data_IF_191257369404
#
_entry.id   IF_191257369404
#
_cell.length_a   1.000
_cell.length_b   1.000
_cell.length_c   1.000
_cell.angle_alpha   90.00
_cell.angle_beta   90.00
_cell.angle_gamma   90.00
#
_symmetry.space_group_name_H-M   'P 1'
#
loop_
_entity.id
_entity.type
_entity.pdbx_description
1 polymer ?
#
# COMPACT_ATOMS: atom_id res chain seq x y z
N UNK A 1 22.01 5.00 -6.87
CA UNK A 1 20.46 4.91 -8.07
C UNK A 1 19.90 6.36 -7.27
N UNK A 2 20.16 7.56 -7.88
CA UNK A 2 19.15 8.70 -7.59
C UNK A 2 17.63 8.17 -7.44
N UNK A 3 16.81 7.61 -8.28
CA UNK A 3 15.54 7.48 -7.79
C UNK A 3 15.55 6.42 -6.82
N UNK A 4 14.86 6.73 -5.59
CA UNK A 4 14.24 5.79 -4.76
C UNK A 4 13.08 4.68 -4.59
N UNK A 5 12.17 5.71 -5.10
CA UNK A 5 11.21 5.11 -5.19
C UNK A 5 10.24 6.09 -5.99
N UNK A 6 9.09 5.32 -6.80
CA UNK A 6 8.15 6.46 -7.78
C UNK A 6 6.32 5.28 -6.93
N UNK A 7 5.92 6.34 -6.87
CA UNK A 7 4.31 6.02 -6.32
C UNK A 7 3.68 6.61 -7.74
N UNK A 8 2.97 5.76 -8.56
CA UNK A 8 2.09 5.79 -9.70
C UNK A 8 0.54 6.37 -9.68
N UNK A 9 -0.25 7.56 -9.66
CA UNK A 9 -1.75 7.46 -9.76
C UNK A 9 -2.35 7.86 -11.01
N UNK A 10 -3.34 7.31 -11.14
CA UNK A 10 -4.14 8.30 -11.85
C UNK A 10 -5.44 8.68 -11.51
N UNK A 11 -5.97 10.26 -12.30
CA UNK A 11 -7.23 10.43 -11.35
C UNK A 11 -7.72 11.75 -12.30
N UNK A 12 -8.08 12.84 -12.00
CA UNK A 12 -8.63 13.87 -12.13
C UNK A 12 -7.94 15.17 -12.11
N UNK A 13 -7.82 16.38 -12.75
CA UNK A 13 -7.43 17.61 -12.64
C UNK A 13 -8.75 18.30 -11.35
N UNK A 14 -8.43 18.79 -10.00
CA UNK A 14 -9.59 19.31 -9.73
C UNK A 14 -9.93 20.63 -10.40
N UNK A 15 -10.93 21.33 -10.99
CA UNK A 15 -11.74 22.13 -11.78
C UNK A 15 -11.21 23.46 -11.08
N UNK A 16 -11.12 23.34 -9.71
CA UNK A 16 -11.09 24.31 -8.53
C UNK A 16 -9.40 24.94 -8.61
N UNK A 17 -9.02 26.14 -9.12
CA UNK A 17 -7.81 26.18 -9.39
C UNK A 17 -7.03 26.63 -8.16
N UNK A 18 -7.68 27.24 -7.58
CA UNK A 18 -7.14 27.45 -6.09
C UNK A 18 -7.44 26.38 -5.10
N UNK A 19 -7.24 25.28 -5.90
CA UNK A 19 -8.09 24.27 -4.66
C UNK A 19 -6.11 23.66 -3.61
N UNK A 20 -6.31 23.09 -2.92
CA UNK A 20 -4.88 22.82 -2.23
C UNK A 20 -4.60 21.41 -3.02
N UNK A 21 -5.37 20.58 -3.32
CA UNK A 21 -4.71 19.42 -4.16
C UNK A 21 -5.04 19.73 -5.21
N UNK A 22 -4.55 19.90 -6.49
CA UNK A 22 -4.72 20.05 -7.69
C UNK A 22 -4.91 18.68 -8.71
N UNK A 23 -4.60 18.30 -7.85
CA UNK A 23 -4.46 16.46 -8.28
C UNK A 23 -5.54 15.50 -7.21
N UNK A 24 -6.83 14.83 -7.80
CA UNK A 24 -7.55 13.95 -7.48
C UNK A 24 -7.63 12.65 -7.47
N UNK A 25 -6.41 11.83 -6.99
CA UNK A 25 -7.03 10.37 -7.34
C UNK A 25 -7.72 9.41 -7.01
N UNK A 26 -8.17 8.65 -8.51
CA UNK A 26 -8.73 7.78 -8.57
C UNK A 26 -8.64 6.65 -8.37
N UNK A 27 -7.06 6.17 -8.17
CA UNK A 27 -6.44 5.09 -8.11
C UNK A 27 -4.93 5.03 -8.21
N UNK A 28 -4.24 3.66 -8.36
CA UNK A 28 -3.16 3.48 -8.42
C UNK A 28 -2.59 2.67 -10.01
N UNK A 29 -1.44 3.21 -9.79
CA UNK A 29 -0.96 2.65 -11.36
C UNK A 29 0.24 1.36 -10.82
N UNK A 30 0.38 1.69 -9.70
CA UNK A 30 1.69 1.03 -9.04
C UNK A 30 2.61 1.53 -8.38
N UNK A 31 3.97 1.09 -8.51
CA UNK A 31 4.96 1.90 -7.99
C UNK A 31 6.19 1.49 -8.09
N UNK A 32 7.30 2.01 -8.04
CA UNK A 32 8.46 1.41 -8.39
C UNK A 32 9.47 1.27 -6.97
N UNK A 33 9.80 0.54 -6.21
CA UNK A 33 11.26 0.45 -5.41
C UNK A 33 12.45 -0.40 -5.99
N UNK A 34 13.40 -0.32 -5.19
CA UNK A 34 14.33 -1.23 -5.32
C UNK A 34 14.00 -2.06 -5.18
N UNK A 35 14.55 -3.68 -6.03
CA UNK A 35 14.38 -4.85 -5.70
C UNK A 35 12.90 -5.28 -6.54
N UNK A 36 11.83 -4.48 -6.98
CA UNK A 36 10.49 -4.85 -7.36
C UNK A 36 10.50 -4.54 -9.04
N UNK A 37 9.82 -5.88 -9.18
CA UNK A 37 9.94 -6.20 -10.75
C UNK A 37 8.73 -6.29 -11.15
N UNK A 38 8.09 -5.99 -12.60
CA UNK A 38 7.00 -5.67 -13.32
C UNK A 38 5.79 -6.34 -12.55
N UNK A 39 4.70 -5.94 -11.99
CA UNK A 39 3.61 -6.34 -11.31
C UNK A 39 2.79 -6.75 -12.41
N UNK A 40 2.21 -7.91 -12.28
CA UNK A 40 0.82 -8.40 -13.27
C UNK A 40 -0.09 -8.69 -12.37
N UNK A 41 -1.21 -8.72 -12.96
CA UNK A 41 -2.98 -8.88 -12.34
C UNK A 41 -2.82 -10.60 -12.47
N UNK A 42 -3.62 -10.96 -11.63
CA UNK A 42 -4.16 -11.84 -11.84
C UNK A 42 -4.84 -12.55 -12.88
N UNK A 43 -5.04 -13.83 -13.66
CA UNK A 43 -5.48 -14.59 -14.72
C UNK A 43 -7.05 -13.54 -14.74
N UNK A 44 -7.37 -13.06 -15.85
CA UNK A 44 -8.72 -12.20 -15.88
C UNK A 44 -8.94 -11.12 -15.12
N UNK A 45 -7.99 -10.54 -14.60
CA UNK A 45 -8.36 -9.15 -13.55
C UNK A 45 -7.57 -8.27 -14.30
N UNK A 46 -8.00 -7.21 -13.88
CA UNK A 46 -7.41 -5.39 -14.30
C UNK A 46 -7.80 -4.71 -13.15
N UNK A 47 -7.54 -3.07 -13.31
CA UNK A 47 -8.14 -2.37 -12.79
C UNK A 47 -8.57 -1.65 -14.06
N UNK A 48 -9.57 -0.52 -13.82
CA UNK A 48 -10.07 0.38 -14.53
C UNK A 48 -9.62 1.55 -14.88
N UNK A 49 -9.00 1.38 -15.95
CA UNK A 49 -8.63 3.18 -16.39
C UNK A 49 -9.22 4.11 -16.83
N UNK A 50 -10.13 5.08 -16.23
CA UNK A 50 -10.86 5.96 -17.01
C UNK A 50 -10.23 6.64 -18.57
N UNK A 51 -10.54 6.90 -19.32
CA UNK A 51 -10.57 7.15 -20.86
C UNK A 51 -9.57 8.92 -20.62
N UNK A 52 -10.48 9.60 -19.85
CA UNK A 52 -9.84 11.03 -19.78
C UNK A 52 -8.57 11.15 -18.09
N UNK A 53 -8.41 10.23 -17.82
CA UNK A 53 -7.98 10.19 -16.89
C UNK A 53 -6.32 10.88 -17.12
N UNK A 54 -6.32 11.62 -15.94
CA UNK A 54 -4.63 12.60 -15.43
C UNK A 54 -3.73 11.73 -15.13
N UNK A 55 -2.49 11.08 -14.96
CA UNK A 55 -1.19 10.27 -14.23
C UNK A 55 -0.52 11.38 -13.55
N UNK A 56 -0.44 11.13 -12.14
CA UNK A 56 0.85 11.94 -11.46
C UNK A 56 1.43 10.94 -10.72
N UNK A 57 2.78 11.07 -10.81
CA UNK A 57 4.00 10.62 -10.48
C UNK A 57 4.45 11.31 -9.46
N UNK A 58 4.52 10.62 -8.00
CA UNK A 58 5.58 11.15 -6.49
C UNK A 58 6.48 10.67 -6.67
N UNK A 59 7.84 11.48 -6.92
CA UNK A 59 9.27 10.88 -7.50
C UNK A 59 9.75 10.78 -5.78
N UNK A 60 10.68 10.36 -5.50
CA UNK A 60 11.37 9.99 -4.26
C UNK A 60 12.61 10.02 -5.14
N UNK A 61 13.56 11.35 -4.51
CA UNK A 61 14.72 11.08 -5.15
C UNK A 61 16.30 11.01 -3.81
N UNK A 62 16.90 10.18 -3.79
CA UNK A 62 18.52 9.96 -2.58
C UNK A 62 19.59 11.30 -3.72
N UNK A 63 19.80 12.05 -2.98
CA UNK A 63 20.77 13.18 -3.37
C UNK A 63 22.57 12.11 -3.03
N UNK A 64 22.96 12.64 -3.80
CA UNK A 64 24.25 11.55 -3.51
C UNK A 64 25.31 12.55 -3.97
N UNK A 65 25.47 13.48 -4.19
CA UNK A 65 26.05 14.59 -4.52
C UNK A 65 26.77 14.67 -6.38
N UNK A 66 25.80 14.59 -7.29
CA UNK A 66 26.01 15.04 -8.63
C UNK A 66 24.55 14.94 -9.37
N UNK A 67 24.67 15.74 -10.77
CA UNK A 67 23.82 16.16 -10.91
C UNK A 67 23.71 15.09 -11.96
N UNK A 68 22.35 14.29 -12.27
CA UNK A 68 22.00 13.19 -12.94
C UNK A 68 20.83 13.56 -13.90
N UNK A 69 20.07 13.27 -14.98
CA UNK A 69 19.01 13.02 -15.73
C UNK A 69 18.71 11.51 -15.64
N UNK A 70 16.74 11.76 -15.23
CA UNK A 70 16.30 10.58 -14.93
C UNK A 70 15.62 10.45 -16.25
N UNK A 71 14.86 9.62 -16.95
CA UNK A 71 13.91 9.37 -17.77
C UNK A 71 13.23 8.24 -17.34
N UNK A 72 12.61 8.49 -16.15
CA UNK A 72 11.21 7.09 -15.80
C UNK A 72 10.39 6.82 -16.71
N UNK A 73 10.17 5.52 -17.40
CA UNK A 73 9.41 4.83 -17.83
C UNK A 73 8.36 4.04 -17.12
N UNK A 74 6.90 4.47 -18.17
CA UNK A 74 5.72 3.19 -17.26
C UNK A 74 5.13 2.71 -18.58
N UNK A 75 5.50 1.29 -18.36
CA UNK A 75 4.48 0.49 -19.17
C UNK A 75 3.41 -0.16 -19.23
N UNK A 76 2.41 0.02 -19.36
CA UNK A 76 0.87 -0.81 -19.47
C UNK A 76 0.41 -1.03 -20.62
N UNK A 77 -0.24 -2.28 -20.11
CA UNK A 77 -0.42 -3.50 -21.20
C UNK A 77 -2.20 -3.66 -20.44
N UNK A 78 -2.87 -3.22 -21.93
CA UNK A 78 -4.18 -2.96 -21.96
C UNK A 78 -5.23 -4.00 -22.24
N UNK A 79 -6.23 -4.67 -21.35
CA UNK A 79 -7.11 -5.32 -21.97
C UNK A 79 -7.38 -5.65 -23.48
N UNK A 80 -7.61 -6.28 -23.84
CA UNK A 80 -8.60 -6.09 -25.45
C UNK A 80 -9.90 -6.21 -24.85
N UNK A 81 -10.36 -6.80 -24.31
CA UNK A 81 -11.73 -7.07 -23.39
C UNK A 81 -11.83 -6.43 -22.04
N UNK A 82 -12.85 -6.51 -21.56
CA UNK A 82 -12.74 -5.68 -20.36
C UNK A 82 -13.08 -7.66 -19.37
N UNK A 83 -11.87 -7.32 -18.44
CA UNK A 83 -11.50 -8.58 -17.33
C UNK A 83 -12.96 -8.85 -17.10
N UNK A 84 -13.02 -10.15 -16.56
CA UNK A 84 -14.46 -10.68 -15.28
C UNK A 84 -14.29 -9.84 -14.42
N UNK A 85 -12.58 -9.72 -13.59
CA UNK A 85 -12.60 -9.50 -12.23
C UNK A 85 -11.88 -8.14 -12.10
N UNK A 86 -12.30 -7.01 -11.23
CA UNK A 86 -11.67 -6.14 -11.01
C UNK A 86 -10.81 -6.11 -9.70
N UNK A 87 -9.70 -5.83 -10.07
CA UNK A 87 -9.18 -5.94 -8.66
C UNK A 87 -9.05 -4.52 -8.56
N UNK A 88 -9.51 -3.82 -7.23
CA UNK A 88 -9.00 -3.07 -5.79
C UNK A 88 -7.81 -2.93 -5.29
N UNK A 89 -7.57 -1.97 -5.48
CA UNK A 89 -6.11 -1.19 -4.80
C UNK A 89 -6.88 -0.46 -3.73
N UNK A 90 -6.33 -0.95 -2.53
CA UNK A 90 -6.95 -0.40 -0.75
C UNK A 90 -5.56 0.16 -0.21
N UNK A 91 -5.84 1.18 0.01
CA UNK A 91 -4.61 2.11 0.73
C UNK A 91 -4.98 2.14 2.27
N UNK A 92 -4.54 2.11 3.23
CA UNK A 92 -4.49 2.01 5.03
C UNK A 92 -3.47 3.00 5.23
N UNK A 93 -4.03 3.90 6.25
CA UNK A 93 -2.52 4.09 7.11
C UNK A 93 -3.31 4.91 8.44
N UNK A 94 -2.45 4.63 9.12
CA UNK A 94 -2.07 5.80 10.50
C UNK A 94 -1.70 6.82 10.47
N UNK A 95 -2.66 7.91 10.66
CA UNK A 95 -2.14 9.27 10.63
C UNK A 95 -2.02 9.82 12.02
N UNK A 96 -2.05 9.27 13.26
CA UNK A 96 -2.32 9.50 14.48
C UNK A 96 -0.83 8.67 15.22
N UNK A 97 0.13 8.50 14.34
CA UNK A 97 1.53 8.08 14.75
C UNK A 97 2.40 8.53 16.12
N UNK A 98 2.55 8.02 16.43
CA UNK A 98 3.36 8.73 17.78
C UNK A 98 4.37 7.79 18.64
N UNK A 99 5.65 8.35 17.88
CA UNK A 99 6.48 7.24 18.44
C UNK A 99 7.81 8.03 19.16
N UNK A 100 7.67 7.42 20.13
CA UNK A 100 8.37 8.35 21.62
C UNK A 100 9.81 8.42 21.27
N UNK A 101 10.58 9.78 21.98
CA UNK A 101 11.75 9.33 22.02
C UNK A 101 12.57 8.52 22.26
N UNK A 102 13.80 8.08 22.23
CA UNK A 102 14.96 6.74 22.51
C UNK A 102 13.98 5.87 22.68
N UNK A 103 12.75 5.03 21.85
CA UNK A 103 12.19 4.19 21.97
C UNK A 103 12.84 3.07 21.18
N UNK A 104 12.88 1.91 22.25
CA UNK A 104 13.55 0.90 20.84
C UNK A 104 12.52 0.08 20.21
N UNK A 105 11.97 -0.40 20.53
CA UNK A 105 10.64 -0.63 20.40
C UNK A 105 9.31 -0.62 20.40
N UNK A 106 8.74 0.17 19.83
CA UNK A 106 7.39 0.90 19.51
C UNK A 106 6.45 0.27 18.83
N UNK A 107 5.22 0.05 18.88
CA UNK A 107 4.19 -0.79 18.41
C UNK A 107 2.96 0.35 17.90
N UNK A 108 2.33 0.29 17.03
CA UNK A 108 1.51 1.03 15.63
C UNK A 108 1.06 0.28 15.87
N UNK A 109 -0.45 0.73 15.11
CA UNK A 109 -1.05 -0.60 14.09
C UNK A 109 -2.24 0.18 14.07
N UNK A 110 -3.19 -0.19 12.87
CA UNK A 110 -4.51 0.00 11.89
C UNK A 110 -4.66 -0.86 11.16
N UNK A 111 -6.43 -0.84 11.35
CA UNK A 111 -7.28 -2.00 10.91
C UNK A 111 -7.93 -1.37 9.73
N UNK A 112 -8.51 -2.43 8.88
CA UNK A 112 -8.95 -2.54 7.54
C UNK A 112 -10.39 -3.70 7.73
N UNK A 113 -11.49 -3.28 7.50
CA UNK A 113 -12.69 -3.76 8.09
C UNK A 113 -13.36 -4.14 6.38
N UNK A 114 -13.34 -5.54 5.72
CA UNK A 114 -14.29 -5.71 4.80
C UNK A 114 -15.74 -5.49 4.75
N UNK A 115 -16.11 -4.91 3.78
CA UNK A 115 -17.36 -4.61 4.11
C UNK A 115 -18.13 -5.75 3.60
N UNK A 116 -17.63 -6.61 2.30
CA UNK A 116 -18.24 -7.71 1.32
C UNK A 116 -16.65 -8.63 1.31
N UNK A 117 -17.50 -9.98 0.71
CA UNK A 117 -16.19 -10.80 0.33
C UNK A 117 -15.10 -10.46 -0.61
N UNK A 118 -14.12 -10.56 -0.23
CA UNK A 118 -12.67 -10.10 -1.16
C UNK A 118 -11.91 -11.30 -0.96
N UNK A 119 -10.99 -11.86 -2.27
CA UNK A 119 -9.90 -12.48 -2.33
C UNK A 119 -8.76 -11.41 -2.41
N UNK A 120 -7.96 -11.67 -1.20
CA UNK A 120 -6.85 -10.67 -0.67
C UNK A 120 -5.58 -11.83 -1.85
N UNK A 121 -4.59 -10.78 -2.71
CA UNK A 121 -3.64 -11.52 -3.19
C UNK A 121 -2.29 -10.65 -2.85
N UNK A 122 -2.38 -9.41 -2.76
CA UNK A 122 -0.89 -9.11 -2.02
C UNK A 122 -1.49 -8.01 -0.95
N UNK A 123 -0.30 -7.63 -0.39
CA UNK A 123 0.26 -6.73 0.40
C UNK A 123 1.61 -5.89 0.33
N UNK A 124 1.78 -4.53 0.66
CA UNK A 124 2.61 -4.07 0.66
C UNK A 124 2.63 -2.69 2.27
N UNK A 125 3.88 -3.54 3.20
CA UNK A 125 4.14 -2.36 4.26
C UNK A 125 5.04 -1.11 3.75
N UNK A 126 4.70 -0.42 4.05
CA UNK A 126 5.44 1.17 4.08
C UNK A 126 5.45 1.81 5.21
N UNK A 127 7.08 1.88 5.47
CA UNK A 127 7.28 2.83 6.85
C UNK A 127 8.53 3.59 6.66
N UNK A 128 8.89 4.50 6.93
CA UNK A 128 10.53 5.59 6.56
C UNK A 128 11.47 4.60 7.66
N UNK A 129 12.49 5.48 7.99
CA UNK A 129 13.55 5.08 8.40
C UNK A 129 13.57 4.18 9.81
N UNK A 130 12.45 4.48 10.44
CA UNK A 130 12.41 3.89 12.19
C UNK A 130 11.60 2.46 12.06
N UNK A 131 11.15 2.01 10.94
CA UNK A 131 10.22 0.87 10.77
C UNK A 131 11.41 -0.17 10.49
N UNK A 132 11.62 -1.31 11.50
CA UNK A 132 11.62 -2.29 11.70
C UNK A 132 11.57 -3.75 11.49
N UNK A 133 10.22 -3.99 11.53
CA UNK A 133 9.01 -4.97 11.27
C UNK A 133 7.49 -4.63 11.03
N UNK A 134 6.80 -5.68 9.94
CA UNK A 134 5.64 -5.28 9.78
C UNK A 134 4.75 -6.91 10.20
N UNK A 135 3.61 -7.02 10.62
CA UNK A 135 2.57 -8.11 10.61
C UNK A 135 1.38 -7.83 10.45
N UNK A 136 1.08 -8.98 9.69
CA UNK A 136 -0.36 -8.63 8.74
C UNK A 136 -1.36 -9.59 9.50
N UNK A 137 -2.19 -9.66 9.87
CA UNK A 137 -3.46 -10.80 10.71
C UNK A 137 -4.63 -10.42 10.45
N UNK A 138 -5.38 -11.47 10.00
CA UNK A 138 -6.55 -11.75 9.64
C UNK A 138 -7.34 -11.83 10.68
N UNK A 139 -8.62 -11.02 11.23
CA UNK A 139 -9.47 -11.58 12.23
C UNK A 139 -10.62 -11.69 11.96
N UNK A 140 -11.38 -13.09 11.92
CA UNK A 140 -12.35 -13.43 11.10
C UNK A 140 -13.68 -12.75 12.30
N UNK A 141 -14.74 -13.09 11.39
CA UNK A 141 -15.89 -13.05 12.11
C UNK A 141 -16.46 -13.56 13.50
N UNK A 142 -15.89 -14.79 13.46
CA UNK A 142 -16.13 -15.67 14.44
C UNK A 142 -14.99 -15.51 15.68
N UNK A 143 -14.09 -14.60 15.20
CA UNK A 143 -12.87 -14.14 16.30
C UNK A 143 -11.82 -15.29 15.88
N UNK A 144 -11.71 -15.76 14.78
CA UNK A 144 -10.28 -16.64 14.39
C UNK A 144 -9.16 -15.51 14.01
N UNK A 145 -7.83 -16.12 14.49
CA UNK A 145 -6.80 -15.48 14.01
C UNK A 145 -5.79 -15.96 12.99
N UNK A 146 -5.52 -15.26 11.86
CA UNK A 146 -4.58 -15.89 10.66
C UNK A 146 -3.33 -15.21 10.60
N UNK A 147 -1.97 -15.07 10.80
CA UNK A 147 -1.13 -14.34 10.44
C UNK A 147 -1.27 -15.03 8.82
N UNK A 148 -1.33 -13.54 8.16
CA UNK A 148 -1.01 -13.77 6.80
C UNK A 148 0.34 -13.30 5.76
N UNK A 149 0.98 -12.64 6.46
CA UNK A 149 2.32 -12.19 6.59
C UNK A 149 2.98 -11.73 7.65
N UNK A 150 4.45 -12.34 7.73
CA UNK A 150 5.06 -11.18 8.93
C UNK A 150 6.63 -10.77 8.32
N UNK A 151 6.82 -9.58 8.46
CA UNK A 151 8.72 -9.32 7.98
C UNK A 151 8.53 -8.83 8.93
N UNK A 152 9.83 -9.59 9.26
CA UNK A 152 10.51 -9.41 10.89
C UNK A 152 11.40 -8.34 10.26
N UNK A 153 12.28 -8.31 9.41
CA UNK A 153 13.60 -7.34 8.98
C UNK A 153 12.78 -6.40 8.04
N UNK A 154 12.00 -5.19 8.67
CA UNK A 154 12.02 -4.31 7.43
C UNK A 154 13.02 -3.60 7.17
N UNK A 155 13.42 -3.20 5.68
CA UNK A 155 13.98 -2.42 5.37
C UNK A 155 13.82 -0.94 4.70
N UNK A 156 13.83 -0.05 4.99
CA UNK A 156 12.76 1.25 4.28
C UNK A 156 14.00 1.04 2.63
N UNK A 157 15.01 0.77 2.25
CA UNK A 157 15.54 0.64 1.07
C UNK A 157 14.94 -0.70 0.20
N UNK A 158 14.13 -1.25 0.68
CA UNK A 158 13.60 -2.76 0.52
C UNK A 158 12.21 -2.77 0.27
N UNK A 159 11.29 -2.30 -0.25
CA UNK A 159 10.00 -2.21 0.37
C UNK A 159 9.38 -2.76 -1.28
N UNK A 160 8.99 -4.31 -0.58
CA UNK A 160 8.57 -4.95 -1.32
C UNK A 160 6.68 -5.22 -1.26
N UNK A 161 6.30 -5.55 -2.72
CA UNK A 161 4.71 -6.06 -2.50
C UNK A 161 5.20 -7.51 -2.41
N UNK A 162 4.46 -7.76 -1.56
CA UNK A 162 4.57 -9.35 -1.41
C UNK A 162 3.14 -9.97 -1.58
N UNK A 163 2.91 -11.39 -2.27
CA UNK A 163 2.15 -11.98 -3.41
C UNK A 163 1.20 -12.72 -2.45
N UNK A 164 0.26 -13.42 -1.78
CA UNK A 164 -0.04 -14.42 -1.31
C UNK A 164 0.53 -15.81 -2.14
N UNK A 165 0.80 -16.69 -1.99
CA UNK A 165 1.14 -18.10 -2.41
C UNK A 165 -0.32 -18.51 -3.09
N UNK A 166 -1.26 -18.87 -2.29
CA UNK A 166 -3.03 -18.61 -2.91
C UNK A 166 -3.53 -17.32 -2.31
N UNK A 167 -4.88 -16.79 -3.17
CA UNK A 167 -5.67 -16.19 -2.63
C UNK A 167 -6.29 -16.18 -1.32
N UNK A 168 -6.45 -15.33 -0.45
CA UNK A 168 -6.86 -14.90 0.59
C UNK A 168 -8.17 -14.56 0.95
N UNK A 169 -9.56 -15.80 1.29
CA UNK A 169 -10.54 -14.87 1.26
C UNK A 169 -10.77 -14.59 2.58
N UNK A 170 -11.21 -13.08 2.88
CA UNK A 170 -11.98 -12.41 3.48
C UNK A 170 -13.26 -12.38 3.48
N UNK A 171 -13.86 -12.87 4.56
CA UNK A 171 -15.28 -12.98 4.35
C UNK A 171 -15.47 -11.69 4.77
N UNK A 172 -17.04 -11.07 4.42
CA UNK A 172 -17.81 -9.94 5.02
C UNK A 172 -17.38 -9.74 6.74
N UNK A 173 -16.86 -8.90 7.34
CA UNK A 173 -16.55 -8.16 8.24
C UNK A 173 -15.26 -8.90 8.78
N UNK A 174 -14.65 -9.82 8.09
CA UNK A 174 -13.13 -10.03 8.26
C UNK A 174 -12.20 -8.61 8.72
N UNK A 175 -11.28 -8.16 9.43
CA UNK A 175 -10.18 -6.92 9.94
C UNK A 175 -9.20 -7.70 9.33
N UNK A 176 -8.45 -7.13 8.76
CA UNK A 176 -6.84 -6.85 8.52
C UNK A 176 -6.30 -5.86 9.41
N UNK A 177 -5.55 -6.81 10.13
CA UNK A 177 -4.78 -6.16 11.72
C UNK A 177 -3.51 -6.12 11.25
N UNK A 178 -3.17 -4.74 11.13
CA UNK A 178 -1.75 -4.30 10.60
C UNK A 178 -1.00 -3.72 11.51
N UNK A 179 0.13 -4.16 11.98
CA UNK A 179 1.31 -3.91 12.88
C UNK A 179 2.63 -3.91 12.78
N UNK A 180 2.64 -2.42 13.03
CA UNK A 180 4.28 -2.13 12.76
C UNK A 180 5.21 -1.87 13.93
N UNK A 181 6.53 -1.63 13.80
CA UNK A 181 6.99 -1.91 14.77
C UNK A 181 8.46 -0.81 14.29
N UNK A 182 8.85 -0.11 15.45
CA UNK A 182 9.46 1.22 15.03
C UNK A 182 10.38 1.19 16.03
N UNK A 183 12.07 1.59 15.65
CA UNK A 183 13.04 1.15 16.80
C UNK A 183 13.26 3.24 16.44
N UNK A 184 13.12 4.15 17.31
CA UNK A 184 13.48 5.57 17.37
C UNK A 184 14.62 5.54 18.61
N UNK A 185 15.61 4.83 18.71
CA UNK A 185 16.40 4.98 19.78
C UNK A 185 17.76 4.78 19.11
N UNK A 186 19.21 5.28 19.69
CA UNK A 186 20.63 5.80 19.28
C UNK A 186 21.09 4.39 18.56
N UNK A 187 20.37 3.28 18.88
CA UNK A 187 21.00 1.46 18.14
C UNK A 187 20.66 1.21 16.88
N UNK A 188 19.47 2.42 16.20
CA UNK A 188 19.03 2.58 14.79
C UNK A 188 19.92 3.56 14.04
N UNK A 189 20.83 2.92 13.56
CA UNK A 189 21.62 3.44 12.75
C UNK A 189 20.97 4.71 11.66
N UNK A 190 19.43 4.28 11.15
CA UNK A 190 19.39 4.91 10.16
C UNK A 190 18.74 5.55 10.41
N UNK A 191 18.22 6.14 12.12
CA UNK A 191 17.38 7.08 12.56
C UNK A 191 18.17 8.48 12.77
N UNK A 192 17.49 9.34 12.01
CA UNK A 192 18.34 10.90 11.77
C UNK A 192 18.67 11.35 12.84
N UNK A 193 17.37 11.29 14.23
CA UNK A 193 17.76 12.16 15.66
C UNK A 193 16.83 10.99 16.58
N UNK A 194 17.50 10.23 17.20
CA UNK A 194 16.30 9.63 18.51
C UNK A 194 16.30 10.53 19.61
N UNK A 195 16.30 11.54 19.68
CA UNK A 195 16.29 12.57 20.51
C UNK A 195 14.63 12.80 20.66
N UNK A 196 14.19 13.20 19.66
CA UNK A 196 12.77 13.56 19.06
C UNK A 196 11.89 12.92 19.11
N UNK A 197 10.99 12.98 19.60
CA UNK A 197 9.67 12.47 19.48
C UNK A 197 9.46 12.38 18.08
N UNK A 198 8.29 11.07 17.35
CA UNK A 198 8.06 11.64 15.81
C UNK A 198 6.51 10.98 15.55
N UNK A 199 5.89 11.91 14.68
CA UNK A 199 4.87 12.29 14.27
C UNK A 199 4.96 11.73 12.72
N UNK A 200 3.14 11.33 12.52
CA UNK A 200 3.26 11.30 10.52
C UNK A 200 3.93 12.29 10.29
N UNK A 201 4.18 11.99 8.80
CA UNK A 201 4.69 12.72 8.15
C UNK A 201 5.11 12.53 6.35
N UNK A 202 5.47 13.35 5.51
CA UNK A 202 5.73 13.17 4.73
C UNK A 202 6.97 12.88 3.96
N UNK A 203 8.00 13.10 4.96
CA UNK A 203 9.46 13.02 4.86
C UNK A 203 9.90 12.00 5.34
N UNK A 204 11.12 11.13 4.76
CA UNK A 204 11.41 10.39 5.45
C UNK A 204 12.40 10.23 6.73
N UNK A 205 12.24 11.68 7.64
CA UNK A 205 12.84 11.48 8.67
C UNK A 205 11.70 11.54 9.42
N UNK A 206 10.61 12.06 9.32
CA UNK A 206 9.08 11.80 10.11
C UNK A 206 8.87 10.20 9.55
N UNK A 207 8.05 9.81 10.12
CA UNK A 207 7.54 8.41 9.94
C UNK A 207 5.66 8.20 9.44
N UNK A 208 5.71 7.28 8.77
CA UNK A 208 4.42 6.46 8.39
C UNK A 208 4.22 4.97 8.69
N UNK A 209 3.39 4.42 9.38
CA UNK A 209 2.59 2.81 9.05
C UNK A 209 1.13 3.62 8.10
N UNK A 210 1.90 2.58 6.68
CA UNK A 210 0.84 2.64 5.56
C UNK A 210 1.04 1.50 4.76
N UNK A 211 -0.25 0.75 3.95
CA UNK A 211 -0.39 -0.44 3.30
C UNK A 211 -0.94 -0.40 3.19
N UNK A 212 -0.43 -0.66 1.27
CA UNK A 212 -1.37 -1.28 -0.06
C UNK A 212 -1.33 -2.73 0.28
N UNK A 213 -2.41 -2.84 -0.46
CA UNK A 213 -2.77 -4.15 -0.82
C UNK A 213 -4.62 -4.39 -2.02
N UNK A 214 -3.87 -5.72 -2.88
CA UNK A 214 -4.73 -5.88 -3.33
C UNK A 214 -5.46 -6.50 -3.42
N UNK A 215 -7.01 -6.44 -3.76
CA UNK A 215 -7.87 -7.30 -3.23
C UNK A 215 -9.23 -7.84 -4.65
N UNK A 216 -9.72 -8.63 -4.66
CA UNK A 216 -10.45 -8.76 -5.76
C UNK A 216 -12.09 -8.83 -4.95
N UNK A 217 -13.03 -8.19 -5.02
CA UNK A 217 -14.63 -8.77 -4.12
C UNK A 217 -14.91 -9.91 -4.97
N UNK A 218 -15.30 -10.67 -3.71
CA UNK A 218 -16.11 -11.77 -4.51
C UNK A 218 -17.72 -11.52 -5.06
N UNK A 219 -18.04 -11.43 -6.28
CA UNK A 219 -19.94 -11.13 -6.62
C UNK A 219 -20.37 -12.29 -6.40
N UNK A 220 -20.91 -12.38 -5.35
CA UNK A 220 -21.58 -13.26 -4.78
C UNK A 220 -23.11 -13.39 -5.58
N UNK A 221 -23.24 -14.40 -7.12
CA UNK A 221 -23.71 -14.74 -7.79
C UNK A 221 -24.86 -15.00 -6.73
N UNK A 222 -26.10 -14.27 -6.48
CA UNK A 222 -27.31 -14.59 -5.89
C UNK A 222 -27.75 -15.75 -6.42
N UNK A 223 -28.43 -16.72 -6.19
CA UNK A 223 -28.90 -18.08 -6.63
C UNK A 223 -30.16 -17.27 -7.27
N UNK A 224 -30.26 -17.56 -8.61
CA UNK A 224 -31.65 -17.48 -9.43
C UNK A 224 -32.82 -17.75 -8.96
N UNK A 225 -34.02 -17.12 -7.96
CA UNK A 225 -34.86 -18.37 -7.31
C UNK A 225 -35.91 -18.25 -8.55
N UNK A 226 -35.52 -19.28 -9.05
CA UNK A 226 -36.89 -19.26 -10.23
C UNK A 226 -38.02 -19.99 -9.71
N UNK A 227 -39.13 -18.77 -9.27
CA UNK A 227 -40.27 -19.37 -9.24
C UNK A 227 -40.94 -19.90 -10.37
N UNK A 228 -41.02 -21.32 -10.29
CA UNK A 228 -41.91 -22.33 -11.00
C UNK A 228 -43.55 -21.58 -10.61
N UNK A 229 -43.86 -21.60 -12.05
CA UNK A 229 -45.68 -21.18 -12.04
C UNK A 229 -46.52 -21.79 -10.93
#
# INVERSE_FOLDING_TARGET
>A
QALHHVIGMFGKMNPDPDARRRFIPMGSMGGYAPGTNAGFYPDDSGTFLPKDAKFSFQMHYTSFGKAVIDETQVGVWLHKKKPKNMMQGTFIANYDIKIPANTKRHTESKEYTFEREALLYSVLPHSHFRGIASDFVAIYPDGSREMLLSVPNYDFNWQLRYELVEPKLMLKGTVLHVIAYFDNSAGNIANPDPTVAVEYGDQTWDEMLQVFFGAIPVEIVKPCTFKLP
#
